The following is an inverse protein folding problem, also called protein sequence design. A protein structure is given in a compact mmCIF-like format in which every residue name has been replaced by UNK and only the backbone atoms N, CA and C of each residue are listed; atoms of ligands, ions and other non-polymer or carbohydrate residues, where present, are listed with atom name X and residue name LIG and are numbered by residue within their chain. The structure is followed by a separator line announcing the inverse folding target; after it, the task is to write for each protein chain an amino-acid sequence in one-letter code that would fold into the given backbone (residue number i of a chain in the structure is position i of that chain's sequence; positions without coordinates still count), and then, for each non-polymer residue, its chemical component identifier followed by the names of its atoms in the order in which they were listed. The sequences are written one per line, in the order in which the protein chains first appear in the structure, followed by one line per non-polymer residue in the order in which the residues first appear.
data_IF_950079499410
#
_entry.id   IF_950079499410
#
_cell.length_a   1.000
_cell.length_b   1.000
_cell.length_c   1.000
_cell.angle_alpha   90.00
_cell.angle_beta   90.00
_cell.angle_gamma   90.00
#
_symmetry.space_group_name_H-M   'P 1'
#
loop_
_entity.id
_entity.type
_entity.pdbx_description
1 polymer ?
#
# COMPACT_ATOMS: atom_id res chain seq x y z
N UNK A 1 17.70 -23.01 -5.89
CA UNK A 1 17.61 -24.46 -4.77
C UNK A 1 17.10 -25.79 -4.74
N UNK A 2 17.47 -26.48 -4.64
CA UNK A 2 17.38 -27.66 -5.05
C UNK A 2 16.44 -28.84 -3.87
N UNK A 3 15.64 -29.96 -4.03
CA UNK A 3 15.36 -30.66 -3.48
C UNK A 3 15.05 -32.52 -3.81
N UNK A 4 15.26 -33.17 -3.40
CA UNK A 4 15.44 -34.17 -3.73
C UNK A 4 13.69 -35.20 -3.74
N UNK A 5 13.56 -35.75 -4.74
CA UNK A 5 12.50 -36.55 -5.14
C UNK A 5 12.97 -37.94 -5.54
N UNK A 6 11.74 -39.11 -4.25
CA UNK A 6 12.27 -40.16 -4.95
C UNK A 6 11.33 -40.32 -6.10
N UNK A 7 11.92 -41.05 -7.31
CA UNK A 7 11.11 -41.40 -8.57
C UNK A 7 11.60 -42.76 -8.92
N UNK A 8 10.89 -43.43 -8.79
CA UNK A 8 11.42 -45.04 -9.38
C UNK A 8 12.17 -45.98 -8.22
N UNK A 9 12.40 -45.17 -7.18
CA UNK A 9 13.38 -45.57 -6.23
C UNK A 9 14.51 -44.79 -5.99
N UNK A 10 14.50 -44.13 -7.13
CA UNK A 10 15.67 -43.03 -6.79
C UNK A 10 15.76 -41.89 -6.18
N UNK A 11 16.61 -41.06 -5.85
CA UNK A 11 16.44 -39.72 -5.66
C UNK A 11 17.33 -39.06 -6.24
N UNK A 12 16.25 -38.07 -7.02
CA UNK A 12 16.43 -37.16 -8.03
C UNK A 12 16.75 -35.69 -7.72
N UNK A 13 17.32 -34.87 -7.97
CA UNK A 13 17.52 -33.54 -7.82
C UNK A 13 16.30 -32.92 -8.48
N UNK A 14 15.58 -32.13 -7.90
CA UNK A 14 14.49 -31.37 -8.49
C UNK A 14 15.11 -29.79 -8.63
N UNK A 15 14.92 -29.31 -9.58
CA UNK A 15 15.01 -27.49 -8.92
C UNK A 15 13.77 -26.64 -8.74
N UNK A 16 13.67 -25.77 -7.61
CA UNK A 16 12.81 -24.80 -7.61
C UNK A 16 12.98 -23.93 -7.56
N UNK A 17 11.82 -22.79 -8.85
CA UNK A 17 12.67 -21.27 -9.19
C UNK A 17 12.46 -21.02 -7.99
N UNK A 18 13.56 -19.69 -8.10
CA UNK A 18 13.58 -19.09 -6.67
C UNK A 18 12.26 -18.14 -6.03
N UNK A 19 11.47 -18.05 -7.18
CA UNK A 19 10.63 -17.32 -7.23
C UNK A 19 9.32 -17.40 -5.78
N UNK A 20 9.36 -19.10 -5.91
CA UNK A 20 8.53 -19.69 -5.01
C UNK A 20 9.30 -20.06 -3.96
N UNK A 21 10.72 -20.05 -3.37
CA UNK A 21 11.68 -20.71 -2.44
C UNK A 21 11.13 -19.35 -1.17
N UNK A 22 11.48 -18.36 -1.61
CA UNK A 22 11.35 -17.19 -0.08
C UNK A 22 10.57 -15.84 -0.74
N UNK A 23 9.91 -15.38 -0.09
CA UNK A 23 9.88 -13.78 0.14
C UNK A 23 11.36 -13.23 0.29
N UNK A 24 11.53 -12.90 -0.25
CA UNK A 24 12.61 -11.50 -0.47
C UNK A 24 12.02 -10.40 0.53
N UNK A 25 12.99 -9.91 1.08
CA UNK A 25 13.16 -8.94 2.22
C UNK A 25 12.06 -7.99 2.87
N UNK A 26 11.86 -8.03 3.96
CA UNK A 26 10.33 -6.86 3.92
C UNK A 26 11.57 -5.61 4.97
N UNK A 27 11.64 -4.78 4.19
CA UNK A 27 12.04 -3.48 4.34
C UNK A 27 10.62 -2.30 5.21
N UNK A 28 11.09 -2.19 6.70
CA UNK A 28 10.63 -1.21 6.61
C UNK A 28 11.41 0.01 7.42
N UNK A 29 10.61 1.01 6.30
CA UNK A 29 12.03 2.73 6.83
C UNK A 29 11.66 3.09 7.87
N UNK A 30 12.57 3.87 8.65
CA UNK A 30 12.52 4.66 9.23
C UNK A 30 11.46 5.96 8.77
N UNK A 31 11.41 6.19 8.00
CA UNK A 31 9.84 7.27 7.66
C UNK A 31 8.97 6.96 8.43
N UNK A 32 8.41 8.23 8.06
CA UNK A 32 7.51 9.28 9.53
C UNK A 32 6.04 8.32 8.92
N UNK A 33 6.27 8.18 8.02
CA UNK A 33 4.89 7.49 7.30
C UNK A 33 5.09 6.33 7.64
N UNK A 34 5.56 5.38 8.55
CA UNK A 34 5.55 3.95 8.63
C UNK A 34 5.80 3.15 7.85
N UNK A 35 6.56 3.40 6.39
CA UNK A 35 6.63 2.68 5.21
C UNK A 35 7.09 1.54 5.44
N UNK A 36 6.52 -0.16 4.29
CA UNK A 36 6.93 -1.32 4.07
C UNK A 36 7.24 -1.87 2.72
N UNK A 37 8.39 -2.31 2.67
CA UNK A 37 8.38 -2.63 1.13
C UNK A 37 8.45 -4.47 1.48
N UNK A 38 7.69 -5.43 0.84
CA UNK A 38 8.04 -6.52 0.51
C UNK A 38 8.18 -7.17 -0.62
N UNK A 39 8.87 -7.53 -1.02
CA UNK A 39 9.45 -8.27 -2.84
C UNK A 39 9.05 -9.42 -2.45
N UNK A 40 8.22 -10.16 -3.76
CA UNK A 40 8.98 -12.06 -4.17
C UNK A 40 9.22 -11.93 -5.45
N UNK A 41 10.32 -12.19 -5.75
CA UNK A 41 10.46 -12.22 -7.21
C UNK A 41 10.23 -10.40 -8.23
N UNK A 42 9.52 -10.68 -9.03
CA UNK A 42 9.29 -8.98 -9.88
C UNK A 42 8.01 -8.90 -9.02
N UNK A 43 7.28 -9.72 -8.39
CA UNK A 43 6.02 -8.63 -7.31
C UNK A 43 6.40 -8.10 -5.76
N UNK A 44 6.13 -6.68 -5.50
CA UNK A 44 6.44 -6.18 -4.89
C UNK A 44 5.40 -5.48 -4.69
N UNK A 45 5.03 -5.56 -3.00
CA UNK A 45 4.08 -4.72 -2.69
C UNK A 45 4.49 -3.44 -1.50
N UNK A 46 4.04 -2.55 -1.35
CA UNK A 46 4.39 -1.33 -0.49
C UNK A 46 3.88 -0.80 -0.35
N UNK A 47 3.60 -0.46 0.91
CA UNK A 47 2.30 -0.46 2.32
C UNK A 47 2.77 1.50 3.28
N UNK A 48 2.09 1.81 3.70
CA UNK A 48 2.52 2.75 4.35
C UNK A 48 1.48 3.35 5.38
N UNK A 49 1.65 4.50 6.11
CA UNK A 49 0.45 6.08 6.18
C UNK A 49 0.99 7.12 6.30
N UNK A 50 -0.82 7.63 5.36
CA UNK A 50 -0.16 9.03 5.68
C UNK A 50 -1.15 9.22 6.35
N UNK A 51 -0.68 11.07 6.57
CA UNK A 51 -1.58 11.85 7.55
C UNK A 51 -1.97 12.94 6.66
N UNK A 52 -3.18 12.99 6.40
CA UNK A 52 -3.65 13.69 5.21
C UNK A 52 -4.58 14.86 6.43
N UNK A 53 -3.80 16.05 6.25
CA UNK A 53 -5.02 17.57 6.51
C UNK A 53 -5.97 17.84 5.94
N UNK A 54 -7.33 17.37 6.03
CA UNK A 54 -8.74 18.22 5.52
C UNK A 54 -8.80 19.43 6.06
N UNK A 55 -9.58 19.95 5.48
CA UNK A 55 -10.10 21.53 5.55
C UNK A 55 -11.57 21.15 5.30
N UNK A 56 -12.32 22.24 5.65
CA UNK A 56 -13.94 22.55 5.30
C UNK A 56 -14.07 22.78 4.05
N UNK A 57 -15.24 22.04 3.62
CA UNK A 57 -15.61 22.24 2.03
C UNK A 57 -16.21 23.47 1.65
N UNK A 58 -16.41 23.95 0.58
CA UNK A 58 -16.53 25.24 0.71
C UNK A 58 -18.46 25.53 0.31
N UNK A 59 -18.99 23.97 -0.38
CA UNK A 59 -20.34 23.88 -0.28
C UNK A 59 -20.79 22.23 0.47
N UNK A 60 -22.03 22.62 1.59
CA UNK A 60 -22.15 21.49 2.37
C UNK A 60 -21.41 21.60 3.68
N UNK A 61 -21.61 20.73 4.40
CA UNK A 61 -21.10 20.18 5.68
C UNK A 61 -19.63 18.74 5.43
N UNK A 62 -18.51 19.08 6.61
CA UNK A 62 -17.63 18.14 6.34
C UNK A 62 -16.30 18.70 6.14
N UNK A 63 -15.26 17.87 5.71
CA UNK A 63 -14.07 18.37 5.68
C UNK A 63 -13.06 17.27 4.70
N UNK A 64 -12.50 17.68 3.32
CA UNK A 64 -11.91 17.21 2.74
C UNK A 64 -10.32 16.80 2.46
N UNK A 65 -9.57 16.29 2.18
CA UNK A 65 -7.93 16.37 1.49
C UNK A 65 -7.43 15.52 0.27
N UNK A 66 -6.17 15.84 0.24
CA UNK A 66 -5.81 14.49 -1.10
C UNK A 66 -4.33 15.05 -0.43
N UNK A 67 -3.94 13.84 -0.35
CA UNK A 67 -1.95 13.49 -0.71
C UNK A 67 -1.68 12.17 -1.30
N UNK A 68 -0.40 12.88 -2.84
CA UNK A 68 -0.28 11.80 -3.44
C UNK A 68 0.98 10.75 -2.64
N UNK A 69 0.89 9.61 -2.87
CA UNK A 69 2.01 8.42 -2.88
C UNK A 69 2.87 8.69 -4.42
N UNK A 70 4.05 8.87 -3.97
CA UNK A 70 5.07 8.94 -5.23
C UNK A 70 5.74 7.10 -5.32
N UNK A 71 5.20 6.53 -6.33
CA UNK A 71 6.03 5.13 -6.61
C UNK A 71 7.26 5.21 -7.79
N UNK A 72 7.33 6.57 -7.61
CA UNK A 72 8.47 6.45 -9.33
C UNK A 72 9.71 6.12 -8.97
N UNK A 73 10.23 5.94 -7.68
CA UNK A 73 11.42 5.57 -7.19
C UNK A 73 11.61 3.62 -7.12
N UNK A 74 10.72 2.96 -7.34
CA UNK A 74 10.26 1.49 -7.69
C UNK A 74 10.49 0.78 -8.87
N UNK A 75 10.20 1.80 -9.85
CA UNK A 75 10.31 1.23 -11.61
C UNK A 75 9.23 0.35 -11.81
N UNK A 76 8.21 0.81 -11.37
CA UNK A 76 6.93 -0.46 -11.39
C UNK A 76 6.07 -0.33 -13.29
N UNK A 77 6.22 -1.28 -13.47
CA UNK A 77 5.52 -1.73 -14.94
C UNK A 77 3.80 -2.32 -15.42
N UNK A 78 3.64 -2.51 -13.82
CA UNK A 78 1.86 -2.48 -13.77
C UNK A 78 2.05 -2.64 -12.77
N UNK A 79 0.54 -2.03 -12.32
CA UNK A 79 0.04 -1.64 -11.11
C UNK A 79 -1.05 -2.88 -10.94
N UNK A 80 -1.01 -3.62 -9.62
CA UNK A 80 -2.24 -5.08 -9.77
C UNK A 80 -3.31 -4.09 -8.93
N UNK A 81 -3.10 -3.63 -8.01
CA UNK A 81 -3.91 -3.46 -6.75
C UNK A 81 -3.32 -2.08 -6.26
N UNK A 82 -4.28 -1.77 -5.68
CA UNK A 82 -4.23 -0.26 -4.61
C UNK A 82 -5.32 -0.14 -3.90
N UNK A 83 -4.78 0.21 -2.74
CA UNK A 83 -5.98 -0.14 -1.59
C UNK A 83 -5.88 1.01 -0.11
N UNK A 84 -7.12 1.85 0.04
CA UNK A 84 -7.08 2.90 1.15
C UNK A 84 -7.67 2.78 2.13
N UNK A 85 -7.63 3.04 3.39
CA UNK A 85 -8.27 3.05 4.40
C UNK A 85 -8.06 4.04 5.34
N UNK A 86 -9.15 5.14 5.78
CA UNK A 86 -9.21 5.87 6.95
C UNK A 86 -9.19 4.98 8.34
N UNK A 87 -8.29 5.45 9.14
CA UNK A 87 -8.52 5.12 10.64
C UNK A 87 -9.62 5.72 11.24
N UNK A 88 -10.90 5.75 12.13
CA UNK A 88 -11.26 6.10 12.94
C UNK A 88 -10.76 7.12 13.88
N UNK A 89 -11.31 8.78 13.37
CA UNK A 89 -10.71 9.39 14.82
C UNK A 89 -11.73 9.36 16.23
N UNK A 90 -10.93 9.24 17.43
CA UNK A 90 -11.91 9.46 18.70
C UNK A 90 -12.78 10.86 18.57
N UNK A 91 -13.16 11.17 17.43
CA UNK A 91 -14.40 12.24 17.69
C UNK A 91 -15.45 11.71 17.66
N UNK A 92 -15.92 10.27 18.27
CA UNK A 92 -17.41 9.63 18.04
C UNK A 92 -18.03 9.54 16.68
N UNK A 93 -19.20 10.17 16.61
CA UNK A 93 -20.24 10.55 15.69
C UNK A 93 -19.84 10.40 14.24
N UNK A 94 -18.83 11.31 14.23
CA UNK A 94 -18.53 11.45 12.55
C UNK A 94 -17.78 10.04 11.52
N UNK A 95 -17.85 10.18 10.59
CA UNK A 95 -17.34 9.59 9.67
C UNK A 95 -16.44 9.78 8.63
N UNK A 96 -15.36 9.07 8.54
CA UNK A 96 -14.07 8.99 8.09
C UNK A 96 -14.17 8.17 7.08
N UNK A 97 -13.32 8.82 5.41
CA UNK A 97 -13.57 8.08 4.50
C UNK A 97 -12.24 8.00 3.78
N UNK A 98 -11.72 6.96 2.86
CA UNK A 98 -10.87 7.19 1.86
C UNK A 98 -10.98 6.43 0.55
N UNK A 99 -10.31 7.12 -0.30
CA UNK A 99 -10.50 6.89 -1.51
C UNK A 99 -9.53 6.62 -2.78
N UNK A 100 -8.82 6.38 -3.43
CA UNK A 100 -7.87 6.76 -4.46
C UNK A 100 -8.17 6.90 -5.96
N UNK A 101 -7.54 7.74 -6.29
CA UNK A 101 -7.34 8.35 -7.72
C UNK A 101 -6.51 8.37 -8.67
N UNK A 102 -6.75 8.50 -9.60
CA UNK A 102 -5.25 9.24 -10.89
C UNK A 102 -3.86 7.76 -10.77
N UNK A 103 -4.27 6.88 -10.68
CA UNK A 103 -3.65 5.76 -10.87
C UNK A 103 -2.52 5.53 -11.77
N UNK A 104 -0.96 5.12 -11.74
CA UNK A 104 -0.39 5.22 -12.50
C UNK A 104 0.99 4.32 -11.87
N UNK A 105 1.58 3.92 -13.01
CA UNK A 105 2.63 3.23 -12.29
C UNK A 105 3.57 4.23 -11.38
N UNK A 106 3.64 5.68 -11.61
CA UNK A 106 4.37 6.65 -10.79
C UNK A 106 3.63 6.88 -9.55
N UNK A 107 2.69 6.62 -9.56
CA UNK A 107 1.75 7.02 -8.13
C UNK A 107 0.46 7.02 -8.33
N UNK A 108 -0.49 7.51 -7.25
CA UNK A 108 -1.81 7.94 -7.12
C UNK A 108 -2.09 8.92 -5.83
N UNK A 109 -3.39 9.24 -6.22
CA UNK A 109 -3.56 10.31 -5.30
C UNK A 109 -4.54 9.29 -4.13
N UNK A 110 -4.77 9.63 -2.93
CA UNK A 110 -5.35 9.76 -2.00
C UNK A 110 -6.30 10.82 -1.20
N UNK A 111 -7.46 10.74 -1.49
CA UNK A 111 -8.97 11.76 -1.09
C UNK A 111 -9.22 10.87 0.53
N UNK A 112 -9.44 11.77 1.11
CA UNK A 112 -9.78 11.76 2.80
C UNK A 112 -10.94 12.91 2.93
N UNK A 113 -11.97 12.42 3.69
CA UNK A 113 -12.78 13.12 3.72
C UNK A 113 -13.34 12.89 5.55
N UNK A 114 -14.15 13.35 6.20
CA UNK A 114 -14.64 13.26 7.48
C UNK A 114 -16.26 14.26 7.28
N UNK A 115 -16.76 13.59 8.29
CA UNK A 115 -18.07 14.81 8.92
C UNK A 115 -18.08 15.41 9.79
N UNK A 116 -16.78 15.49 9.96
CA UNK A 116 -16.43 16.77 10.93
C UNK A 116 -16.57 18.29 10.41
N UNK A 117 -16.61 18.95 11.05
CA UNK A 117 -17.26 20.44 10.80
C UNK A 117 -16.00 21.42 10.96
N UNK A 118 -14.91 20.89 11.61
CA UNK A 118 -13.38 21.84 11.62
C UNK A 118 -12.86 20.51 11.23
N UNK A 119 -10.93 20.87 10.46
CA UNK A 119 -10.44 20.72 9.68
C UNK A 119 -9.82 19.56 10.80
N UNK A 120 -9.46 18.45 10.32
CA UNK A 120 -9.09 16.95 10.57
C UNK A 120 -7.99 16.55 10.19
N UNK A 121 -6.67 16.14 11.37
CA UNK A 121 -5.73 15.25 10.34
C UNK A 121 -6.14 13.67 10.51
N UNK A 122 -6.52 13.08 8.86
CA UNK A 122 -6.69 11.92 9.06
C UNK A 122 -5.23 11.14 8.48
N UNK A 123 -5.60 10.26 9.41
CA UNK A 123 -4.71 8.85 9.17
C UNK A 123 -5.25 7.68 8.10
N UNK A 124 -4.63 7.44 7.07
CA UNK A 124 -4.92 6.87 6.15
C UNK A 124 -3.88 5.84 6.02
N UNK A 125 -4.19 4.33 6.06
CA UNK A 125 -3.56 3.27 5.88
C UNK A 125 -3.22 2.53 3.68
N UNK A 126 -2.34 2.50 3.45
CA UNK A 126 -2.12 2.19 1.69
C UNK A 126 -1.69 1.19 1.96
N UNK A 127 -1.53 0.46 0.78
CA UNK A 127 -0.90 -0.54 0.08
C UNK A 127 -1.03 -0.91 -1.49
N UNK A 128 0.05 -1.02 -2.13
CA UNK A 128 -0.07 -1.07 -2.85
C UNK A 128 0.89 -2.43 -3.84
N UNK A 129 0.30 -3.32 -4.84
CA UNK A 129 0.82 -4.69 -5.60
C UNK A 129 0.90 -4.10 -6.61
N UNK A 130 2.18 -4.33 -7.35
CA UNK A 130 3.00 -3.88 -8.62
C UNK A 130 3.69 -4.98 -8.73
N UNK A 131 3.62 -4.85 -10.15
CA UNK A 131 5.34 -5.65 -11.20
C UNK A 131 6.21 -4.70 -11.33
N UNK A 132 7.17 -5.35 -10.99
CA UNK A 132 8.91 -4.11 -11.43
C UNK A 132 9.40 -5.29 -12.90
#
# INVERSE_FOLDING_TARGET
MYINANINGFNTPIEIPEVFAEREQVQTSDDPNNSYVIRQGNLVEVGGVLTIQTTPVTKGTGTEGSKRVDLSSYGFTKILNVQATAEDTPAGSVHENAHIGSVSNDGFEVYATSTHTEAVDLKVRYFVRAIV
#
